data_IF_098366297866
#
_entry.id   IF_098366297866
#
_cell.length_a   1.000
_cell.length_b   1.000
_cell.length_c   1.000
_cell.angle_alpha   90.00
_cell.angle_beta   90.00
_cell.angle_gamma   90.00
#
_symmetry.space_group_name_H-M   'P 1'
#
loop_
_entity.id
_entity.type
_entity.pdbx_description
1 polymer ?
#
# COMPACT_ATOMS: atom_id res chain seq x y z
N UNK A 1 -5.04 17.34 3.20
CA UNK A 1 -4.83 16.78 3.85
C UNK A 1 -4.42 17.15 5.89
N UNK A 2 -5.19 16.52 6.45
CA UNK A 2 -5.31 16.76 7.96
C UNK A 2 -4.11 16.08 8.17
N UNK A 3 -3.26 16.51 9.47
CA UNK A 3 -2.02 15.94 10.42
C UNK A 3 -2.12 14.47 10.49
N UNK A 4 -3.60 13.97 11.49
CA UNK A 4 -4.14 12.84 12.11
C UNK A 4 -3.30 11.49 10.80
N UNK A 5 -3.18 10.94 11.52
CA UNK A 5 -2.53 9.52 11.08
C UNK A 5 -4.01 8.27 10.28
N UNK A 6 -4.11 8.06 9.21
CA UNK A 6 -5.56 6.96 8.85
C UNK A 6 -5.04 5.99 7.93
N UNK A 7 -5.53 5.22 8.29
CA UNK A 7 -5.68 3.77 7.25
C UNK A 7 -6.78 3.42 5.92
N UNK A 8 -6.39 3.33 4.93
CA UNK A 8 -7.88 3.14 3.72
C UNK A 8 -8.57 1.52 4.54
N UNK A 9 -9.83 1.63 4.28
CA UNK A 9 -10.51 0.35 4.95
C UNK A 9 -11.72 0.52 3.68
N UNK A 10 -11.63 -0.82 3.10
CA UNK A 10 -12.53 -1.38 2.35
C UNK A 10 -13.42 -2.37 2.45
N UNK A 11 -15.12 -2.56 2.10
CA UNK A 11 -15.94 -3.44 2.03
C UNK A 11 -16.68 -3.75 0.87
N UNK A 12 -17.11 -4.46 1.37
CA UNK A 12 -19.02 -4.57 0.39
C UNK A 12 -18.31 -4.79 -1.26
N UNK A 13 -17.79 -5.32 -1.36
CA UNK A 13 -16.69 -5.61 -2.88
C UNK A 13 -18.02 -6.41 -3.67
N UNK A 14 -18.33 -6.11 -4.93
CA UNK A 14 -18.87 -7.17 -5.52
C UNK A 14 -18.91 -6.52 -6.84
N UNK A 15 -20.16 -7.00 -7.87
CA UNK A 15 -19.83 -7.02 -9.28
C UNK A 15 -19.95 -5.14 -9.51
N UNK A 16 -20.85 -4.87 -8.80
CA UNK A 16 -21.52 -3.21 -9.01
C UNK A 16 -20.57 -2.03 -8.20
N UNK A 17 -19.87 -2.66 -7.24
CA UNK A 17 -19.01 -1.49 -6.83
C UNK A 17 -18.25 -2.36 -5.23
N UNK A 18 -17.34 -1.07 -4.56
CA UNK A 18 -17.20 -1.47 -3.27
C UNK A 18 -17.76 0.17 -2.09
N UNK A 19 -17.51 -0.16 -1.06
CA UNK A 19 -17.70 1.33 -0.17
C UNK A 19 -15.73 0.99 0.05
N UNK A 20 -15.81 2.25 0.13
CA UNK A 20 -14.31 2.70 0.67
C UNK A 20 -14.31 4.21 2.05
N UNK A 21 -13.48 4.15 2.80
CA UNK A 21 -13.28 5.11 3.43
C UNK A 21 -11.73 5.46 4.28
N UNK A 22 -11.58 6.87 4.63
CA UNK A 22 -10.23 7.01 5.67
C UNK A 22 -10.87 6.36 6.58
N UNK A 23 -10.04 5.77 7.77
CA UNK A 23 -10.49 5.32 9.07
C UNK A 23 -9.37 5.70 10.21
N UNK A 24 -9.96 6.56 10.73
CA UNK A 24 -9.12 6.72 11.82
C UNK A 24 -8.92 6.44 13.43
N UNK A 25 -7.65 5.68 13.60
CA UNK A 25 -7.07 4.93 14.68
C UNK A 25 -7.96 5.17 16.13
N UNK A 26 -8.07 4.60 16.92
CA UNK A 26 -9.49 4.44 18.10
C UNK A 26 -9.35 5.48 19.17
N UNK A 27 -7.79 6.20 19.16
CA UNK A 27 -7.33 6.92 20.00
C UNK A 27 -7.89 8.51 19.61
N UNK A 28 -8.07 8.30 18.14
CA UNK A 28 -8.39 9.50 17.52
C UNK A 28 -10.07 10.03 17.65
N UNK A 29 -10.03 11.07 16.89
CA UNK A 29 -12.06 11.39 17.56
C UNK A 29 -13.17 11.76 16.47
N UNK A 30 -12.67 10.57 15.89
CA UNK A 30 -13.36 10.99 14.45
C UNK A 30 -13.85 11.28 13.52
N UNK A 31 -13.22 12.97 13.48
CA UNK A 31 -13.74 14.11 12.46
C UNK A 31 -11.90 13.88 12.22
N UNK A 32 -11.95 13.62 10.51
CA UNK A 32 -11.61 13.44 9.55
C UNK A 32 -11.55 15.17 8.96
N UNK A 33 -10.63 15.82 7.88
CA UNK A 33 -11.13 16.46 6.69
C UNK A 33 -11.09 15.36 5.69
N UNK A 34 -11.83 15.62 4.50
CA UNK A 34 -12.37 15.52 3.25
C UNK A 34 -10.65 15.40 2.57
N UNK A 35 -9.96 14.03 2.23
CA UNK A 35 -9.07 14.00 1.11
C UNK A 35 -9.85 12.80 0.19
N UNK A 36 -8.64 12.83 -0.83
CA UNK A 36 -8.80 12.39 -2.05
C UNK A 36 -7.98 11.02 -2.04
N UNK A 37 -8.41 9.88 -2.13
CA UNK A 37 -8.28 8.51 -2.44
C UNK A 37 -8.06 7.89 -3.74
N UNK A 38 -6.98 7.33 -4.64
CA UNK A 38 -6.75 6.35 -5.47
C UNK A 38 -7.23 5.53 -5.39
N UNK A 39 -8.23 4.91 -6.19
CA UNK A 39 -8.31 3.13 -6.58
C UNK A 39 -7.75 2.41 -7.94
N UNK A 40 -7.37 1.30 -7.72
CA UNK A 40 -6.96 0.55 -8.65
C UNK A 40 -8.12 -0.88 -8.39
N UNK A 41 -8.60 -1.27 -9.46
CA UNK A 41 -9.37 -2.40 -9.37
C UNK A 41 -8.97 -3.15 -10.52
N UNK A 42 -8.62 -4.38 -10.24
CA UNK A 42 -8.34 -5.86 -11.02
C UNK A 42 -8.61 -6.70 -10.68
N UNK A 43 -9.58 -7.89 -11.82
CA UNK A 43 -9.39 -9.06 -11.75
C UNK A 43 -8.67 -9.93 -10.98
N UNK A 44 -8.89 -10.88 -10.38
CA UNK A 44 -8.05 -11.94 -9.81
C UNK A 44 -7.68 -12.76 -11.14
N UNK A 45 -6.41 -12.87 -10.77
CA UNK A 45 -5.33 -14.11 -11.98
C UNK A 45 -4.54 -13.97 -12.08
N UNK A 46 -3.30 -14.79 -12.60
CA UNK A 46 -2.26 -14.56 -12.84
C UNK A 46 -2.38 -13.91 -14.33
N UNK A 47 -1.23 -12.87 -14.45
CA UNK A 47 -1.04 -11.81 -16.08
C UNK A 47 0.24 -11.87 -16.50
N UNK A 48 0.75 -12.04 -17.79
CA UNK A 48 1.97 -11.44 -18.19
C UNK A 48 1.23 -10.43 -19.57
N UNK A 49 1.96 -9.37 -18.77
CA UNK A 49 1.59 -7.95 -20.43
C UNK A 49 1.93 -8.25 -21.37
N UNK A 50 2.04 -6.93 -22.04
CA UNK A 50 2.28 -7.30 -23.84
C UNK A 50 3.90 -7.28 -24.27
N UNK A 51 4.31 -6.80 -23.03
CA UNK A 51 6.20 -6.37 -22.22
C UNK A 51 6.79 -7.74 -22.08
N UNK A 52 6.17 -8.34 -21.63
CA UNK A 52 6.47 -9.72 -21.09
C UNK A 52 6.39 -9.84 -19.23
N UNK A 53 6.49 -8.58 -18.79
CA UNK A 53 6.28 -8.07 -17.57
C UNK A 53 5.03 -8.87 -16.69
N UNK A 54 5.48 -9.59 -15.68
CA UNK A 54 4.42 -10.40 -14.52
C UNK A 54 3.56 -9.76 -13.69
N UNK A 55 2.61 -9.66 -13.31
CA UNK A 55 1.47 -8.92 -12.81
C UNK A 55 0.77 -10.32 -12.04
N UNK A 56 -0.43 -10.21 -10.68
CA UNK A 56 -0.89 -11.42 -10.21
C UNK A 56 -1.94 -9.86 -9.25
N UNK A 57 -2.86 -10.50 -9.73
CA UNK A 57 -4.12 -10.15 -8.69
C UNK A 57 -4.49 -11.64 -7.61
N UNK A 58 -4.45 -11.62 -6.47
CA UNK A 58 -4.95 -12.48 -5.27
C UNK A 58 -5.52 -11.75 -4.44
N UNK A 59 -5.99 -13.27 -3.34
CA UNK A 59 -6.55 -13.08 -1.67
C UNK A 59 -6.19 -13.86 -1.02
N UNK A 60 -6.03 -13.83 0.21
CA UNK A 60 -5.75 -14.76 1.36
C UNK A 60 -6.39 -13.66 2.88
N UNK A 61 -6.56 -14.68 3.85
CA UNK A 61 -6.76 -14.12 4.97
C UNK A 61 -5.74 -14.12 5.72
N UNK A 62 -5.50 -12.78 6.44
CA UNK A 62 -4.42 -11.98 7.18
C UNK A 62 -5.31 -12.32 8.69
N UNK A 63 -4.13 -12.33 9.64
CA UNK A 63 -4.24 -12.26 11.05
C UNK A 63 -3.26 -11.72 11.48
N UNK A 64 -2.95 -11.42 13.09
CA UNK A 64 -2.12 -10.24 13.48
C UNK A 64 -1.11 -11.40 13.76
N UNK A 65 -1.01 -12.55 13.97
CA UNK A 65 0.44 -13.53 13.60
C UNK A 65 1.26 -13.21 12.09
N UNK A 66 2.34 -13.21 12.10
CA UNK A 66 3.36 -13.48 10.83
C UNK A 66 2.94 -14.64 10.03
N UNK A 67 2.64 -14.59 8.68
CA UNK A 67 2.14 -15.75 7.99
C UNK A 67 3.16 -15.48 6.81
N UNK A 68 3.22 -16.97 6.16
CA UNK A 68 3.81 -16.94 4.79
C UNK A 68 2.68 -16.65 4.03
N UNK A 69 2.88 -15.86 2.60
CA UNK A 69 1.79 -15.95 1.72
C UNK A 69 2.68 -16.22 0.25
N UNK A 70 1.90 -16.97 -0.43
CA UNK A 70 2.61 -17.78 -1.53
C UNK A 70 1.89 -16.95 -2.52
N UNK A 71 2.50 -16.43 -3.20
CA UNK A 71 2.13 -15.85 -4.87
C UNK A 71 2.14 -17.10 -5.70
N UNK A 72 0.84 -16.81 -6.12
CA UNK A 72 0.31 -17.64 -7.68
C UNK A 72 1.85 -17.97 -8.81
N UNK A 73 2.75 -16.85 -9.09
CA UNK A 73 3.71 -17.03 -10.02
C UNK A 73 4.96 -16.93 -9.28
N UNK A 74 5.93 -17.38 -10.00
CA UNK A 74 7.63 -17.21 -9.67
C UNK A 74 7.71 -15.35 -10.59
N UNK A 75 8.42 -14.80 -9.70
CA UNK A 75 8.98 -13.27 -10.38
C UNK A 75 10.82 -13.76 -10.82
N UNK A 76 10.61 -13.23 -12.28
CA UNK A 76 12.07 -13.10 -12.35
C UNK A 76 13.23 -11.81 -11.35
N UNK A 77 12.49 -11.16 -10.62
CA UNK A 77 12.60 -10.28 -9.54
C UNK A 77 11.75 -10.18 -8.12
N UNK A 78 12.34 -9.40 -6.76
CA UNK A 78 11.08 -9.67 -6.30
C UNK A 78 10.34 -8.60 -6.53
N UNK A 79 8.69 -8.96 -6.57
CA UNK A 79 7.79 -7.98 -6.68
C UNK A 79 7.56 -7.13 -5.77
N UNK A 80 6.85 -5.94 -6.10
CA UNK A 80 6.30 -4.93 -5.32
C UNK A 80 5.04 -5.48 -5.13
N UNK A 81 4.95 -5.45 -3.93
CA UNK A 81 3.08 -6.07 -3.48
C UNK A 81 2.26 -5.41 -2.90
N UNK A 82 1.14 -4.63 -3.10
CA UNK A 82 0.22 -4.07 -2.76
C UNK A 82 -0.82 -4.60 -2.21
N UNK A 83 -1.22 -4.59 -0.48
CA UNK A 83 -2.19 -5.62 -0.12
C UNK A 83 -3.10 -4.46 0.60
N UNK A 84 -4.33 -5.04 0.29
CA UNK A 84 -5.39 -3.90 0.99
C UNK A 84 -6.40 -5.21 1.66
N UNK A 85 -6.92 -4.55 3.03
CA UNK A 85 -7.90 -5.09 3.32
C UNK A 85 -9.01 -4.78 3.52
N UNK A 86 -10.36 -5.94 2.51
CA UNK A 86 -11.31 -5.70 2.14
C UNK A 86 -12.81 -6.51 2.45
N UNK A 87 -12.49 -6.49 4.49
CA UNK A 87 -13.45 -7.33 4.89
C UNK A 87 -13.57 -6.06 6.24
N UNK A 88 -14.11 -6.23 6.97
CA UNK A 88 -14.61 -5.49 8.52
C UNK A 88 -15.03 -6.53 9.24
N UNK A 89 -14.12 -7.12 9.52
CA UNK A 89 -14.69 -8.66 11.06
C UNK A 89 -14.68 -7.83 12.47
N UNK A 90 -13.85 -6.97 12.30
CA UNK A 90 -13.54 -6.29 13.71
C UNK A 90 -13.62 -4.97 13.28
N UNK A 91 -14.16 -3.70 14.21
CA UNK A 91 -14.78 -2.44 14.14
C UNK A 91 -12.92 -2.10 14.10
N UNK A 92 -11.86 -2.21 14.68
CA UNK A 92 -10.41 -1.37 14.76
C UNK A 92 -9.92 -1.56 13.57
N UNK A 93 -9.49 -0.25 13.25
CA UNK A 93 -8.18 -0.13 12.60
C UNK A 93 -7.47 -1.06 12.18
N UNK A 94 -6.82 -1.59 11.06
CA UNK A 94 -5.98 -2.03 10.67
C UNK A 94 -4.95 -1.97 10.22
N UNK A 95 -3.77 -1.97 9.99
CA UNK A 95 -2.97 -1.74 8.82
C UNK A 95 -1.79 -3.28 8.31
N UNK A 96 -2.01 -3.31 6.93
CA UNK A 96 -0.80 -4.30 6.40
C UNK A 96 0.61 -4.17 6.59
N UNK A 97 1.22 -4.90 7.40
CA UNK A 97 2.86 -5.19 7.89
C UNK A 97 3.09 -6.24 6.54
N UNK A 98 4.14 -6.34 5.82
CA UNK A 98 4.55 -7.08 5.41
C UNK A 98 6.31 -7.68 5.28
N UNK A 99 7.02 -8.35 5.19
CA UNK A 99 8.52 -9.02 5.47
C UNK A 99 9.00 -9.83 4.75
N UNK A 100 10.35 -9.60 4.70
CA UNK A 100 10.99 -11.13 4.30
C UNK A 100 10.35 -11.39 2.75
N UNK A 101 10.67 -10.94 1.33
CA UNK A 101 10.11 -11.10 0.02
C UNK A 101 11.05 -11.72 -0.49
N UNK A 102 10.52 -12.77 -1.34
CA UNK A 102 10.97 -13.55 -1.98
C UNK A 102 10.45 -13.40 -3.69
N UNK A 103 11.21 -14.20 -4.67
CA UNK A 103 10.80 -14.19 -6.54
C UNK A 103 9.18 -15.03 -5.87
N UNK A 104 9.16 -15.46 -4.89
CA UNK A 104 7.24 -16.52 -4.80
C UNK A 104 6.53 -16.16 -4.02
N UNK A 105 6.97 -15.55 -2.71
CA UNK A 105 6.65 -15.40 -1.41
C UNK A 105 6.35 -13.79 -0.93
N UNK A 106 6.23 -13.75 0.05
CA UNK A 106 6.43 -12.55 1.33
C UNK A 106 5.56 -13.21 3.09
N UNK A 107 6.19 -12.34 3.63
CA UNK A 107 5.66 -12.75 4.77
C UNK A 107 4.42 -11.13 5.29
N UNK A 108 3.00 -11.98 5.72
CA UNK A 108 2.16 -10.73 6.14
C UNK A 108 1.64 -11.08 7.29
N UNK A 109 1.05 -9.36 8.07
CA UNK A 109 0.46 -9.96 9.60
C UNK A 109 -0.53 -8.53 9.14
N UNK A 110 -1.84 -8.24 9.98
CA UNK A 110 -2.32 -7.30 10.20
C UNK A 110 -1.68 -6.44 11.38
N UNK A 111 -2.04 -5.17 11.63
CA UNK A 111 -1.35 -4.69 12.55
C UNK A 111 -1.66 -3.40 13.49
N UNK A 112 -2.61 -3.90 14.12
CA UNK A 112 -3.35 -2.19 15.20
C UNK A 112 -2.21 -1.05 15.70
N UNK A 113 -3.14 -0.64 16.26
CA UNK A 113 -2.13 0.28 16.71
C UNK A 113 -1.44 0.01 17.92
N UNK A 114 -0.19 0.33 18.07
CA UNK A 114 0.58 0.31 18.98
C UNK A 114 0.67 -0.30 20.70
N UNK A 115 -0.70 0.73 21.42
CA UNK A 115 -1.47 0.44 22.37
C UNK A 115 -2.23 -1.12 22.40
N UNK A 116 -2.58 -1.67 21.32
CA UNK A 116 -3.29 -2.44 21.31
C UNK A 116 -2.47 -3.83 21.96
N UNK A 117 -3.36 -4.93 22.91
CA UNK A 117 -2.62 -5.97 23.27
C UNK A 117 -3.23 -7.09 22.91
N UNK A 118 -4.63 -7.08 22.19
CA UNK A 118 -5.18 -7.96 22.02
C UNK A 118 -4.83 -8.56 20.01
N UNK A 119 -5.38 -9.48 19.75
CA UNK A 119 -5.06 -9.88 18.44
C UNK A 119 -6.51 -9.58 17.78
N UNK A 120 -6.44 -8.41 16.72
CA UNK A 120 -7.41 -8.23 15.46
C UNK A 120 -7.96 -9.73 15.21
N UNK A 121 -9.87 -9.89 14.48
CA UNK A 121 -10.30 -11.19 14.20
C UNK A 121 -9.66 -10.97 12.47
N UNK A 122 -9.09 -12.10 12.32
CA UNK A 122 -8.83 -12.49 10.72
C UNK A 122 -10.00 -11.47 9.82
N UNK A 123 -8.79 -11.31 9.18
CA UNK A 123 -9.33 -10.28 7.37
C UNK A 123 -9.31 -10.69 6.37
N UNK A 124 -9.73 -10.56 5.27
CA UNK A 124 -10.13 -10.94 3.59
C UNK A 124 -8.93 -9.41 3.46
N UNK A 125 -7.90 -10.21 3.22
CA UNK A 125 -6.68 -9.34 2.42
C UNK A 125 -6.33 -9.51 1.09
N UNK A 126 -7.21 -8.42 0.17
CA UNK A 126 -6.50 -9.01 -1.60
C UNK A 126 -5.18 -8.24 -1.90
N UNK A 127 -4.70 -8.42 -2.71
CA UNK A 127 -3.54 -7.78 -2.87
C UNK A 127 -3.22 -7.82 -4.81
N UNK A 128 -1.99 -6.71 -5.04
CA UNK A 128 -1.80 -6.98 -6.47
C UNK A 128 -0.11 -7.05 -6.39
N UNK A 129 0.32 -8.38 -6.96
CA UNK A 129 1.83 -8.22 -6.88
C UNK A 129 2.43 -8.22 -8.51
N UNK A 130 3.11 -7.17 -8.25
CA UNK A 130 3.90 -6.52 -9.98
C UNK A 130 4.98 -6.11 -9.85
N UNK A 131 5.42 -6.88 -10.58
CA UNK A 131 7.29 -7.32 -11.41
C UNK A 131 7.88 -5.50 -11.47
N UNK A 132 8.96 -5.36 -10.67
CA UNK A 132 9.21 -4.15 -11.04
C UNK A 132 9.95 -4.10 -12.34
N UNK A 133 9.35 -2.67 -12.80
CA UNK A 133 9.79 -2.35 -14.12
C UNK A 133 8.88 -0.90 -14.62
N UNK A 134 9.06 -0.93 -16.20
CA UNK A 134 8.95 0.49 -16.51
C UNK A 134 8.25 -0.16 -17.59
N UNK A 135 7.04 0.16 -18.33
CA UNK A 135 6.01 -0.15 -19.30
C UNK A 135 4.90 0.57 -19.70
N UNK A 136 3.82 -0.04 -20.56
CA UNK A 136 2.31 0.78 -20.80
C UNK A 136 1.33 -0.58 -20.93
N UNK A 137 0.35 0.64 -20.42
CA UNK A 137 -0.94 -0.23 -20.50
C UNK A 137 -2.15 0.83 -21.15
N UNK A 138 -2.74 -0.08 -21.92
CA UNK A 138 -3.65 0.50 -22.83
C UNK A 138 -3.31 2.27 -23.12
N UNK A 139 -2.04 2.50 -23.11
CA UNK A 139 -1.63 4.21 -23.37
C UNK A 139 -1.48 5.01 -22.31
N UNK A 140 -1.47 4.25 -21.32
CA UNK A 140 -0.80 4.90 -19.79
C UNK A 140 0.02 4.39 -19.98
N UNK A 141 1.81 4.98 -19.38
CA UNK A 141 2.83 4.74 -18.76
C UNK A 141 2.29 4.41 -17.36
N UNK A 142 3.31 3.49 -17.12
CA UNK A 142 3.49 2.83 -15.47
C UNK A 142 4.99 2.90 -15.39
N UNK A 143 5.29 2.67 -13.86
CA UNK A 143 6.42 2.81 -12.90
C UNK A 143 6.22 1.77 -12.20
N UNK A 144 7.05 0.87 -11.95
CA UNK A 144 6.55 -0.22 -10.32
C UNK A 144 8.14 -0.49 -9.64
N UNK A 145 8.63 0.30 -8.82
CA UNK A 145 9.96 -0.04 -8.28
C UNK A 145 9.70 0.11 -6.80
N UNK A 146 10.95 -0.14 -5.59
CA UNK A 146 11.45 -0.05 -4.79
C UNK A 146 12.15 1.18 -4.42
N UNK A 147 12.17 1.77 -3.59
CA UNK A 147 12.94 2.68 -2.90
C UNK A 147 14.32 2.12 -2.43
N UNK A 148 15.06 2.77 -1.93
CA UNK A 148 16.65 2.44 -1.23
C UNK A 148 15.83 2.12 0.11
N UNK A 149 16.43 1.62 0.99
CA UNK A 149 15.88 1.40 2.48
C UNK A 149 16.48 2.68 3.19
N UNK A 150 15.66 3.85 3.48
CA UNK A 150 16.06 4.88 3.23
C UNK A 150 14.74 6.11 3.40
N UNK A 151 13.49 5.27 3.84
CA UNK A 151 12.47 6.00 3.86
C UNK A 151 12.27 6.20 5.26
N UNK A 152 12.37 7.10 6.16
CA UNK A 152 12.13 7.33 7.89
C UNK A 152 10.87 8.57 7.98
N UNK A 153 10.47 8.70 9.22
CA UNK A 153 9.47 9.56 9.71
C UNK A 153 9.92 11.06 8.68
N UNK A 154 11.08 11.40 8.21
CA UNK A 154 11.12 12.24 7.60
C UNK A 154 10.78 12.61 5.92
N UNK A 155 10.14 13.32 5.55
CA UNK A 155 10.04 13.62 4.02
C UNK A 155 11.25 13.10 3.24
N UNK A 156 11.13 12.26 2.67
CA UNK A 156 11.67 11.50 1.23
C UNK A 156 11.23 12.08 0.38
N UNK A 157 12.62 12.37 -0.68
CA UNK A 157 11.75 12.84 -2.24
C UNK A 157 12.20 11.95 -3.28
N UNK A 158 10.74 11.18 -4.05
CA UNK A 158 10.92 10.15 -4.28
C UNK A 158 10.72 10.40 -5.88
N UNK A 159 11.42 10.29 -6.82
CA UNK A 159 12.15 10.77 -8.20
C UNK A 159 11.57 9.30 -8.76
N UNK A 160 10.82 10.10 -9.78
CA UNK A 160 10.23 8.88 -10.49
C UNK A 160 11.27 8.78 -11.64
N UNK A 161 11.60 7.41 -12.34
CA UNK A 161 12.06 7.36 -13.23
C UNK A 161 11.48 6.94 -14.64
N UNK A 162 10.37 7.45 -14.88
CA UNK A 162 9.10 7.46 -15.71
C UNK A 162 9.10 8.60 -15.68
N UNK A 163 9.16 9.25 -17.45
CA UNK A 163 8.22 10.48 -17.72
C UNK A 163 7.13 10.66 -17.92
N UNK A 164 6.04 11.08 -17.01
CA UNK A 164 4.58 11.27 -16.83
C UNK A 164 4.76 12.79 -17.21
N UNK A 165 3.59 13.37 -17.89
CA UNK A 165 3.21 14.54 -18.82
C UNK A 165 2.60 15.21 -17.44
N UNK A 166 2.01 14.62 -16.78
CA UNK A 166 1.02 14.73 -15.52
C UNK A 166 1.27 14.17 -14.30
N UNK A 167 0.66 14.42 -13.39
CA UNK A 167 0.72 13.80 -12.33
C UNK A 167 0.18 12.62 -12.36
N UNK A 168 1.01 11.65 -11.82
CA UNK A 168 0.31 9.69 -12.59
C UNK A 168 -0.49 9.59 -10.78
N UNK A 169 -1.45 9.01 -11.03
CA UNK A 169 -2.14 7.99 -9.93
C UNK A 169 -0.91 7.16 -9.23
N UNK A 170 -0.63 7.83 -7.85
CA UNK A 170 0.39 6.71 -7.22
C UNK A 170 -0.05 5.78 -6.09
N UNK A 171 0.46 4.73 -6.09
CA UNK A 171 0.19 3.88 -5.50
C UNK A 171 1.57 3.56 -4.12
N UNK A 172 1.73 2.72 -3.22
CA UNK A 172 2.88 2.75 -2.29
C UNK A 172 2.30 1.80 -1.19
N UNK A 173 3.53 0.93 -0.39
CA UNK A 173 3.38 -0.51 0.69
C UNK A 173 4.73 -0.52 1.04
N UNK A 174 4.64 -0.20 2.23
CA UNK A 174 5.87 -0.33 2.93
C UNK A 174 6.21 -2.20 2.60
N UNK A 175 7.34 -2.24 2.19
CA UNK A 175 8.22 -3.48 1.54
C UNK A 175 8.72 -4.58 3.18
N UNK A 176 8.92 -3.67 4.28
CA UNK A 176 9.81 -4.20 5.29
C UNK A 176 9.24 -3.88 6.40
N UNK A 177 10.15 -4.71 7.88
CA UNK A 177 9.79 -4.17 8.74
C UNK A 177 10.82 -4.16 9.64
N UNK A 178 11.13 -2.37 9.68
CA UNK A 178 12.10 -2.19 10.25
C UNK A 178 12.30 -1.49 11.35
N UNK A 179 10.84 -1.12 11.95
CA UNK A 179 10.26 -1.27 13.57
C UNK A 179 9.68 -1.79 13.78
N UNK A 180 9.40 -2.18 15.12
CA UNK A 180 8.03 -2.82 15.87
C UNK A 180 6.69 -2.14 15.69
N UNK A 181 6.83 -0.77 15.61
CA UNK A 181 5.60 0.27 15.70
C UNK A 181 4.53 0.57 14.49
N UNK A 182 3.62 0.88 14.56
CA UNK A 182 2.50 0.60 13.68
C UNK A 182 2.41 1.85 12.66
N UNK A 183 2.98 1.58 11.43
CA UNK A 183 3.53 2.75 10.53
C UNK A 183 3.27 2.42 8.78
N UNK A 184 2.04 3.42 8.43
CA UNK A 184 1.85 3.48 7.01
C UNK A 184 2.66 4.71 6.04
N UNK A 185 2.81 4.62 4.58
CA UNK A 185 3.36 5.57 4.02
C UNK A 185 2.12 6.91 4.04
N UNK A 186 2.94 7.91 3.86
CA UNK A 186 2.13 8.81 3.52
C UNK A 186 3.00 9.90 2.58
N UNK A 187 2.07 10.60 1.67
CA UNK A 187 2.69 11.26 0.51
C UNK A 187 2.02 12.44 0.57
N UNK A 188 3.21 13.32 -0.15
CA UNK A 188 2.49 14.52 -0.30
C UNK A 188 3.23 15.50 -1.52
N UNK A 189 3.10 16.44 -2.12
CA UNK A 189 3.36 17.23 -3.06
C UNK A 189 3.69 16.64 -4.56
N UNK A 190 2.71 15.56 -4.73
CA UNK A 190 2.52 14.71 -6.10
C UNK A 190 2.60 15.39 -7.22
N UNK A 191 3.89 15.18 -8.39
CA UNK A 191 4.18 16.05 -10.06
C UNK A 191 4.33 14.99 -10.33
N UNK A 192 4.57 15.02 -12.03
CA UNK A 192 5.04 14.73 -13.25
C UNK A 192 5.97 14.10 -12.67
N UNK A 193 7.06 14.44 -12.24
CA UNK A 193 8.37 13.99 -11.50
C UNK A 193 8.64 13.21 -10.74
N UNK A 194 8.00 13.43 -9.53
CA UNK A 194 7.77 12.79 -8.31
C UNK A 194 6.77 13.09 -7.20
N UNK A 195 7.25 12.54 -6.18
CA UNK A 195 6.39 12.83 -4.68
C UNK A 195 7.40 12.62 -3.88
N UNK A 196 6.71 13.50 -2.56
CA UNK A 196 7.23 13.42 -1.14
C UNK A 196 6.58 12.22 -0.69
N UNK A 197 7.33 11.29 -0.08
CA UNK A 197 7.01 10.38 0.88
C UNK A 197 7.76 9.99 2.57
N UNK A 198 6.67 9.52 3.37
CA UNK A 198 7.77 9.50 4.72
C UNK A 198 6.85 7.89 4.99
N UNK A 199 7.56 7.37 5.99
CA UNK A 199 6.66 6.65 6.49
C UNK A 199 6.02 6.91 8.03
N UNK A 200 4.94 6.89 8.45
CA UNK A 200 4.26 7.61 9.54
C UNK A 200 3.34 6.65 10.15
N UNK A 201 4.09 7.07 11.60
CA UNK A 201 3.45 6.28 12.90
C UNK A 201 2.14 6.74 13.20
N UNK A 202 1.52 6.10 13.98
CA UNK A 202 0.80 6.71 15.18
C UNK A 202 0.92 6.57 16.42
N UNK A 203 -0.13 7.32 17.45
CA UNK A 203 0.05 7.99 18.48
C UNK A 203 -0.35 7.72 19.34
N UNK A 204 -0.79 6.20 19.50
CA UNK A 204 -1.74 5.51 20.52
C UNK A 204 -1.16 5.53 21.75
N UNK A 205 0.19 4.68 21.81
CA UNK A 205 1.18 4.71 22.80
C UNK A 205 1.75 5.87 24.00
N UNK A 206 2.41 6.62 22.94
CA UNK A 206 3.20 7.65 23.29
C UNK A 206 3.26 8.95 21.95
N UNK A 207 3.75 9.92 22.21
CA UNK A 207 4.09 11.32 21.35
C UNK A 207 4.95 10.89 20.11
N UNK A 208 5.99 9.80 20.80
CA UNK A 208 7.22 9.60 19.58
C UNK A 208 6.60 9.30 18.36
N UNK A 209 7.24 9.45 17.10
CA UNK A 209 7.53 8.93 15.76
C UNK A 209 8.57 8.46 14.89
N UNK A 210 9.64 8.64 15.59
CA UNK A 210 10.76 8.22 14.77
C UNK A 210 10.98 7.02 14.41
N UNK A 211 10.57 6.77 13.11
CA UNK A 211 10.81 5.60 12.55
C UNK A 211 12.17 5.28 12.07
N UNK A 212 12.39 3.87 11.91
CA UNK A 212 13.57 3.36 11.52
C UNK A 212 13.57 3.02 9.91
N UNK A 213 14.50 3.03 8.75
CA UNK A 213 14.61 3.27 7.60
C UNK A 213 13.84 2.04 7.47
N UNK A 214 12.45 2.11 6.32
CA UNK A 214 12.16 1.25 5.33
C UNK A 214 12.33 1.27 3.82
N UNK A 215 11.77 0.29 3.49
CA UNK A 215 11.87 0.34 1.79
C UNK A 215 10.38 0.20 1.68
N UNK A 216 10.19 1.61 0.38
CA UNK A 216 8.51 1.74 0.14
C UNK A 216 8.80 0.90 -1.40
N UNK A 217 7.60 0.13 -1.71
CA UNK A 217 7.06 0.02 -2.76
C UNK A 217 5.82 0.69 -3.67
N UNK A 218 6.62 0.93 -4.22
CA UNK A 218 4.97 2.04 -5.42
C UNK A 218 4.76 1.27 -6.82
N UNK A 219 3.93 1.77 -7.51
CA UNK A 219 3.05 1.99 -8.50
C UNK A 219 2.75 3.22 -8.54
N UNK A 220 3.13 4.03 -10.31
CA UNK A 220 2.86 5.14 -10.36
C UNK A 220 2.07 4.64 -12.06
N UNK A 221 1.02 5.01 -12.32
CA UNK A 221 0.49 5.02 -13.31
C UNK A 221 -0.04 6.48 -14.00
N UNK A 222 -0.15 6.65 -15.39
CA UNK A 222 -0.17 7.97 -16.42
C UNK A 222 -1.47 7.59 -16.57
N UNK A 223 -2.37 9.22 -15.85
CA UNK A 223 -3.88 9.09 -16.24
C UNK A 223 -4.54 9.34 -16.95
N UNK A 224 -5.23 8.49 -18.18
CA UNK A 224 -5.64 8.95 -18.94
C UNK A 224 -6.31 10.01 -19.16
N UNK A 225 -6.41 10.77 -20.22
CA UNK A 225 -7.01 12.09 -20.46
C UNK A 225 -8.54 11.80 -20.24
N UNK A 226 -9.34 12.19 -19.31
CA UNK A 226 -10.46 12.12 -18.99
C UNK A 226 -11.31 12.98 -19.18
N UNK A 227 -12.35 12.64 -20.68
CA UNK A 227 -13.23 13.31 -21.20
C UNK A 227 -14.21 13.56 -20.58
N UNK A 228 -14.52 14.51 -19.65
CA UNK A 228 -15.21 15.27 -19.07
C UNK A 228 -16.50 15.33 -19.85
#
# INVERSE_FOLDING_TARGET
NEAEPVTVRIRNIDREGFDIRLQEWGYQNGAHAQETVNYMVMEKGVYTLGDGSKLEAGSFTGSSAYQKITLQQAYPGIPVVLPQVVTENEDDAVNCRMRSFTKSSFYFKLQEMELTATAHIPETVNYIAWQPGKGEISGLRYEVANTAPSVTDKWYGLTFGSKFSEPPTFFAGIQTDGASDTVAVRGQKLAAAGIQIRAEEEQSKDLETTHSKETVGFLSIGVGATVQ
#
